data_IF_716480668093
#
_entry.id   IF_716480668093
#
_cell.length_a   1.000
_cell.length_b   1.000
_cell.length_c   1.000
_cell.angle_alpha   90.00
_cell.angle_beta   90.00
_cell.angle_gamma   90.00
#
_symmetry.space_group_name_H-M   'P 1'
#
loop_
_entity.id
_entity.type
_entity.pdbx_description
1 polymer ?
#
# COMPACT_ATOMS: atom_id res chain seq x y z
N UNK A 1 -6.34 7.73 -10.75
CA UNK A 1 -4.66 7.33 -10.80
C UNK A 1 -3.95 6.19 -10.97
N UNK A 2 -5.34 4.91 -10.33
CA UNK A 2 -4.32 3.36 -10.66
C UNK A 2 -4.61 3.05 -12.02
N UNK A 3 -5.51 3.39 -12.59
CA UNK A 3 -6.09 2.87 -14.02
C UNK A 3 -4.90 3.25 -15.14
N UNK A 4 -3.70 4.42 -14.70
CA UNK A 4 -2.66 4.58 -15.46
C UNK A 4 -1.33 3.83 -15.07
N UNK A 5 -1.69 3.27 -14.19
CA UNK A 5 -0.11 1.95 -12.96
C UNK A 5 -0.08 1.06 -14.45
N UNK A 6 0.78 0.74 -15.06
CA UNK A 6 0.70 -0.57 -15.74
C UNK A 6 0.98 -1.96 -14.98
N UNK A 7 0.85 -2.91 -15.97
CA UNK A 7 0.89 -4.09 -15.42
C UNK A 7 2.29 -4.51 -15.03
N UNK A 8 2.44 -5.00 -14.33
CA UNK A 8 4.05 -5.62 -13.35
C UNK A 8 3.97 -6.99 -13.30
N UNK A 9 5.31 -7.72 -13.71
CA UNK A 9 5.41 -8.91 -13.00
C UNK A 9 5.00 -10.52 -13.25
N UNK A 10 3.60 -10.07 -13.69
CA UNK A 10 2.16 -11.11 -13.42
C UNK A 10 0.90 -10.81 -12.23
N UNK A 11 1.89 -10.10 -11.56
CA UNK A 11 1.62 -9.88 -10.02
C UNK A 11 0.44 -8.20 -9.82
N UNK A 12 0.89 -7.44 -10.34
CA UNK A 12 -0.15 -6.06 -10.54
C UNK A 12 -0.87 -6.35 -11.50
N UNK A 13 -2.13 -6.86 -11.73
CA UNK A 13 -3.43 -6.71 -12.57
C UNK A 13 -3.37 -5.28 -12.98
N UNK A 14 -4.69 -5.00 -13.97
CA UNK A 14 -4.94 -3.87 -14.67
C UNK A 14 -5.95 -3.73 -13.43
N UNK A 15 -6.01 -1.94 -13.15
CA UNK A 15 -7.08 -1.42 -12.25
C UNK A 15 -8.05 -1.18 -12.91
N UNK A 16 -9.41 -0.87 -12.28
CA UNK A 16 -10.79 -0.60 -12.67
C UNK A 16 -10.69 0.85 -12.75
N UNK A 17 -11.94 1.00 -13.72
CA UNK A 17 -12.17 2.43 -13.45
C UNK A 17 -12.08 3.71 -12.10
N UNK A 18 -12.87 2.81 -11.43
CA UNK A 18 -12.48 3.47 -10.26
C UNK A 18 -12.61 2.68 -8.88
N UNK A 19 -11.18 2.38 -8.41
CA UNK A 19 -10.97 1.88 -7.64
C UNK A 19 -11.76 1.90 -6.27
N UNK A 20 -12.01 3.37 -5.48
CA UNK A 20 -12.29 3.72 -4.88
C UNK A 20 -13.90 3.46 -4.46
N UNK A 21 -14.59 3.09 -5.61
CA UNK A 21 -16.15 2.33 -5.64
C UNK A 21 -16.11 1.07 -4.53
N UNK A 22 -14.99 0.17 -5.11
CA UNK A 22 -14.41 -1.13 -4.12
C UNK A 22 -16.23 -1.92 -4.88
N UNK A 23 -16.61 -2.50 -5.75
CA UNK A 23 -17.54 -2.78 -6.52
C UNK A 23 -16.88 -3.52 -7.44
N UNK A 24 -16.79 -4.80 -7.19
CA UNK A 24 -16.57 -6.05 -8.48
C UNK A 24 -14.82 -6.16 -8.21
N UNK A 25 -14.42 -5.84 -6.66
CA UNK A 25 -13.00 -6.44 -6.77
C UNK A 25 -12.94 -7.43 -6.62
N UNK A 26 -12.00 -8.03 -6.77
CA UNK A 26 -11.41 -9.84 -6.83
C UNK A 26 -10.11 -9.75 -5.85
N UNK A 27 -10.21 -10.64 -4.56
CA UNK A 27 -8.83 -10.81 -3.77
C UNK A 27 -7.86 -10.07 -3.65
N UNK A 28 -7.16 -10.20 -5.49
CA UNK A 28 -6.34 -9.51 -5.66
C UNK A 28 -6.24 -8.29 -5.90
N UNK A 29 -6.99 -7.45 -5.89
CA UNK A 29 -7.54 -5.85 -6.22
C UNK A 29 -7.03 -5.21 -4.93
N UNK A 30 -7.26 -5.89 -3.44
CA UNK A 30 -7.26 -5.22 -2.35
C UNK A 30 -5.78 -6.01 -1.94
N UNK A 31 -5.06 -6.73 -2.22
CA UNK A 31 -3.14 -6.48 -2.58
C UNK A 31 -2.95 -5.34 -2.81
N UNK A 32 -3.03 -5.80 -4.40
CA UNK A 32 -2.29 -4.84 -5.55
C UNK A 32 -2.60 -3.00 -5.04
N UNK A 33 -3.89 -2.88 -4.62
CA UNK A 33 -4.18 -1.40 -4.32
C UNK A 33 -3.34 -0.65 -3.76
N UNK A 34 -3.02 -1.01 -2.11
CA UNK A 34 -2.12 -1.23 -1.19
C UNK A 34 -0.40 -0.63 -1.70
N UNK A 35 -0.26 -2.10 -2.25
CA UNK A 35 1.12 -1.72 -3.61
C UNK A 35 1.03 -1.02 -4.41
N UNK A 36 0.45 -0.40 -4.92
CA UNK A 36 0.28 0.62 -6.31
C UNK A 36 -0.32 2.43 -5.51
N UNK A 37 -0.33 2.41 -4.35
CA UNK A 37 -1.21 3.30 -3.92
C UNK A 37 0.42 4.90 -3.79
N UNK A 38 1.44 4.43 -3.52
CA UNK A 38 2.40 5.70 -3.37
C UNK A 38 1.84 6.21 -4.68
N UNK A 39 2.01 6.11 -6.20
CA UNK A 39 1.95 6.97 -6.80
C UNK A 39 0.81 7.21 -7.35
N UNK A 40 -0.40 6.20 -7.16
CA UNK A 40 -1.53 6.84 -7.27
C UNK A 40 -1.99 7.81 -6.32
N UNK A 41 -1.08 8.64 -5.45
CA UNK A 41 -1.68 9.68 -4.30
C UNK A 41 -0.22 10.62 -4.17
N UNK A 42 0.46 10.33 -5.24
CA UNK A 42 1.99 11.18 -5.32
C UNK A 42 1.64 13.05 -5.15
N UNK A 43 0.69 13.38 -5.55
CA UNK A 43 0.30 14.77 -5.59
C UNK A 43 -1.24 15.18 -5.47
N UNK A 44 -1.58 14.74 -4.92
CA UNK A 44 -3.38 14.67 -4.38
C UNK A 44 -3.67 15.61 -3.87
N UNK A 45 -3.01 15.94 -2.40
CA UNK A 45 -3.25 16.90 -1.45
C UNK A 45 -2.07 18.30 -1.68
N UNK A 46 -1.97 19.07 -1.00
CA UNK A 46 -1.45 20.24 -0.72
C UNK A 46 -0.41 19.81 -0.03
N UNK A 47 1.27 20.24 -0.30
CA UNK A 47 2.23 20.13 -0.02
C UNK A 47 2.48 19.63 1.34
N UNK A 48 1.60 20.38 2.29
CA UNK A 48 1.84 19.77 3.83
C UNK A 48 1.32 18.75 4.23
N UNK A 49 0.28 18.40 3.70
CA UNK A 49 -0.43 17.13 3.85
C UNK A 49 0.13 16.02 2.82
N UNK A 50 0.10 16.05 1.54
CA UNK A 50 1.11 15.12 0.81
C UNK A 50 2.36 14.45 1.31
N UNK A 51 3.18 14.93 2.01
CA UNK A 51 4.18 14.74 2.95
C UNK A 51 3.88 13.63 3.60
N UNK A 52 3.17 14.11 4.86
CA UNK A 52 2.45 12.69 5.90
C UNK A 52 1.67 11.94 5.06
N UNK A 53 0.96 12.29 4.00
CA UNK A 53 0.42 11.13 3.10
C UNK A 53 1.62 10.24 2.70
N UNK A 54 2.05 10.41 1.61
CA UNK A 54 3.02 9.63 1.00
C UNK A 54 3.46 8.71 2.65
N UNK A 55 4.15 9.40 3.43
CA UNK A 55 4.86 8.68 4.86
C UNK A 55 3.88 7.72 5.51
N UNK A 56 2.80 7.94 5.66
CA UNK A 56 1.73 6.75 5.82
C UNK A 56 1.36 6.26 5.11
N UNK A 57 1.50 6.29 3.75
CA UNK A 57 1.34 4.96 2.81
C UNK A 57 2.41 4.24 2.66
N UNK A 58 3.73 5.26 2.59
CA UNK A 58 4.90 3.68 2.55
C UNK A 58 5.28 3.30 3.62
N UNK A 59 5.25 3.62 4.75
CA UNK A 59 4.85 2.52 6.00
C UNK A 59 3.85 1.70 6.12
N UNK A 60 2.40 1.97 5.76
CA UNK A 60 1.73 0.86 5.34
C UNK A 60 2.05 0.26 4.58
N UNK A 61 2.57 0.51 3.47
CA UNK A 61 2.79 -0.50 2.27
C UNK A 61 3.45 -1.48 2.55
N UNK A 62 4.79 -0.95 3.41
CA UNK A 62 6.09 -1.51 4.06
C UNK A 62 6.04 -3.02 5.31
N UNK A 63 4.70 -2.40 6.22
CA UNK A 63 4.21 -3.22 7.30
C UNK A 63 3.03 -3.96 6.45
N UNK A 64 2.57 -4.18 5.40
CA UNK A 64 1.24 -5.22 5.06
C UNK A 64 2.51 -5.68 4.39
N UNK A 65 2.94 -5.56 3.82
CA UNK A 65 4.52 -6.45 2.66
C UNK A 65 5.08 -7.39 3.77
N UNK A 66 5.38 -6.51 5.49
CA UNK A 66 5.98 -7.63 6.27
C UNK A 66 5.01 -9.16 6.47
N UNK A 67 3.98 -8.06 6.71
CA UNK A 67 2.82 -8.63 7.54
C UNK A 67 2.38 -10.46 6.56
N UNK A 68 2.33 -10.37 4.73
CA UNK A 68 2.08 -11.00 4.47
C UNK A 68 2.82 -12.25 3.83
N UNK A 69 4.34 -11.92 4.55
CA UNK A 69 5.15 -12.81 4.70
C UNK A 69 4.66 -14.39 4.64
N UNK A 70 5.02 -15.64 3.49
CA UNK A 70 4.34 -16.68 3.95
C UNK A 70 4.87 -17.72 4.66
N UNK A 71 6.58 -16.77 5.38
CA UNK A 71 6.92 -17.48 6.52
C UNK A 71 8.23 -16.41 7.30
N UNK A 72 7.75 -16.23 8.59
CA UNK A 72 8.17 -15.44 9.06
C UNK A 72 9.53 -16.16 10.15
N UNK A 73 10.30 -15.32 10.29
CA UNK A 73 11.38 -15.55 11.16
C UNK A 73 11.24 -14.22 12.06
N UNK A 74 11.85 -14.84 13.45
CA UNK A 74 12.10 -13.80 15.02
C UNK A 74 12.77 -12.44 14.07
N UNK A 75 13.56 -12.05 13.26
CA UNK A 75 13.77 -11.01 12.83
C UNK A 75 12.49 -10.38 12.10
N UNK A 76 11.82 -10.90 11.29
CA UNK A 76 10.74 -10.49 10.51
C UNK A 76 9.13 -10.27 11.13
N UNK A 77 9.44 -10.88 12.61
CA UNK A 77 8.05 -10.79 13.73
C UNK A 77 8.65 -9.40 14.59
N UNK A 78 9.86 -9.26 14.36
CA UNK A 78 10.50 -8.33 15.59
C UNK A 78 10.41 -6.77 14.36
N UNK A 79 10.27 -6.70 13.22
CA UNK A 79 10.12 -5.97 12.00
C UNK A 79 8.58 -5.41 12.34
N UNK A 80 7.77 -6.22 12.23
CA UNK A 80 6.45 -6.20 11.57
C UNK A 80 5.78 -5.78 13.19
N UNK A 81 6.64 -5.79 14.53
CA UNK A 81 6.21 -5.59 15.63
C UNK A 81 6.58 -3.60 15.81
N UNK A 82 7.73 -3.22 14.96
CA UNK A 82 8.34 -2.05 14.62
C UNK A 82 7.53 -1.50 14.24
N UNK A 83 7.33 -1.80 12.25
CA UNK A 83 6.74 -1.63 11.73
C UNK A 83 5.09 -0.82 12.26
N UNK A 84 3.86 -1.72 12.77
CA UNK A 84 3.10 -1.02 13.47
C UNK A 84 3.12 -0.25 14.50
N UNK A 85 4.35 0.17 15.62
CA UNK A 85 4.36 0.97 15.84
C UNK A 85 4.71 2.27 15.29
N UNK A 86 5.60 2.22 14.69
CA UNK A 86 5.86 3.37 13.79
C UNK A 86 4.59 4.12 12.89
N UNK A 87 3.77 2.93 12.20
CA UNK A 87 2.42 2.96 11.83
C UNK A 87 1.33 4.20 12.64
N UNK A 88 1.34 3.18 13.88
CA UNK A 88 0.18 4.38 15.05
C UNK A 88 0.95 5.67 15.56
N UNK A 89 2.20 5.64 15.08
CA UNK A 89 2.57 6.95 15.30
C UNK A 89 2.39 8.10 14.61
N UNK A 90 2.10 7.71 13.63
CA UNK A 90 2.11 8.25 12.54
C UNK A 90 0.52 8.85 11.91
N UNK A 91 -0.60 8.37 12.75
CA UNK A 91 -2.00 8.59 12.75
C UNK A 91 -2.55 8.81 13.77
#
# INVERSE_FOLDING_TARGET
>A
RYRKIPTFGGDICHFSDNVSETKKLAARDFEDTPQCSLPAFEVVLEELFNTLLQDVLFIFCYWHGVAKLHMHTDSTIGLLSQLTKQFGSLI
#
